data_IF_120429656128
#
_entry.id   IF_120429656128
#
_cell.length_a   1.000
_cell.length_b   1.000
_cell.length_c   1.000
_cell.angle_alpha   90.00
_cell.angle_beta   90.00
_cell.angle_gamma   90.00
#
_symmetry.space_group_name_H-M   'P 1'
#
loop_
_entity.id
_entity.type
_entity.pdbx_description
1 polymer ?
#
# COMPACT_ATOMS: atom_id res chain seq x y z
N UNK A 1 38.57 -36.57 38.21
CA UNK A 1 37.30 -35.32 37.98
C UNK A 1 38.17 -34.50 36.96
N UNK A 2 37.63 -33.91 36.02
CA UNK A 2 37.64 -33.40 35.02
C UNK A 2 36.51 -32.12 34.66
N UNK A 3 36.65 -30.83 34.49
CA UNK A 3 35.94 -29.87 34.50
C UNK A 3 35.43 -29.84 33.08
N UNK A 4 34.17 -29.36 32.60
CA UNK A 4 33.90 -29.12 31.39
C UNK A 4 33.72 -27.99 30.95
N UNK A 5 34.86 -27.68 29.82
CA UNK A 5 35.10 -26.54 28.30
C UNK A 5 33.77 -25.59 28.25
N UNK A 6 33.88 -24.49 28.99
CA UNK A 6 32.88 -23.88 28.42
C UNK A 6 33.10 -23.53 27.13
N UNK A 7 31.73 -24.06 25.92
CA UNK A 7 31.83 -23.60 24.79
C UNK A 7 31.23 -21.65 24.56
N UNK A 8 32.18 -21.19 24.51
CA UNK A 8 31.65 -19.77 24.17
C UNK A 8 30.90 -19.90 22.76
N UNK A 9 29.24 -19.97 22.75
CA UNK A 9 28.98 -19.93 21.26
C UNK A 9 28.80 -18.49 21.15
N UNK A 10 29.19 -17.72 20.44
CA UNK A 10 29.25 -17.01 20.01
C UNK A 10 27.90 -16.33 18.95
N UNK A 11 26.86 -16.13 19.24
CA UNK A 11 25.64 -15.69 18.46
C UNK A 11 26.09 -14.58 17.25
N UNK A 12 26.06 -15.42 16.37
CA UNK A 12 26.01 -14.42 14.80
C UNK A 12 24.30 -13.95 14.55
N UNK A 13 24.75 -12.71 14.93
CA UNK A 13 23.07 -11.84 14.26
C UNK A 13 23.97 -11.64 12.76
N UNK A 14 22.73 -12.30 12.21
CA UNK A 14 22.48 -11.80 11.02
C UNK A 14 22.10 -10.70 11.07
N UNK A 15 23.06 -9.55 10.37
CA UNK A 15 22.55 -8.21 10.15
C UNK A 15 21.45 -8.20 9.26
N UNK A 16 20.33 -8.01 9.14
CA UNK A 16 18.94 -8.25 7.97
C UNK A 16 19.68 -6.61 7.25
N UNK A 17 19.82 -5.95 6.10
CA UNK A 17 20.18 -5.01 5.25
C UNK A 17 18.72 -4.77 5.03
N UNK A 18 17.92 -3.17 5.42
CA UNK A 18 16.80 -3.46 4.69
C UNK A 18 17.42 -2.25 3.33
N UNK A 19 16.39 -2.44 2.31
CA UNK A 19 16.56 -1.66 1.16
C UNK A 19 15.80 -0.72 1.27
N UNK A 20 15.95 0.22 0.95
CA UNK A 20 15.12 1.74 0.40
C UNK A 20 13.97 1.28 -0.65
N UNK A 21 12.67 1.94 -0.69
CA UNK A 21 12.18 1.08 -1.68
C UNK A 21 12.59 1.51 -3.69
N UNK A 22 12.18 0.74 -4.30
CA UNK A 22 11.95 1.03 -5.89
C UNK A 22 11.86 2.83 -6.05
N UNK A 23 12.20 3.54 -7.07
CA UNK A 23 12.13 4.86 -7.65
C UNK A 23 10.96 5.26 -7.40
N UNK A 24 9.63 6.28 -6.89
CA UNK A 24 8.55 6.72 -6.86
C UNK A 24 8.36 6.74 -8.64
N UNK A 25 7.09 6.08 -9.15
CA UNK A 25 6.95 6.13 -10.74
C UNK A 25 6.13 7.84 -10.86
N UNK A 26 5.99 8.28 -10.10
CA UNK A 26 5.07 9.75 -10.21
C UNK A 26 3.95 9.76 -10.49
N UNK A 27 3.21 7.92 -10.38
CA UNK A 27 1.35 8.10 -10.37
C UNK A 27 0.89 7.96 -9.40
N UNK A 28 0.03 9.06 -9.38
CA UNK A 28 -0.73 9.32 -8.47
C UNK A 28 -1.81 8.17 -7.36
N UNK A 29 -1.70 7.07 -8.00
CA UNK A 29 -2.52 5.87 -7.95
C UNK A 29 -1.96 4.97 -7.22
N UNK A 30 -0.39 5.54 -6.62
CA UNK A 30 0.76 4.39 -6.82
C UNK A 30 1.16 4.99 -5.20
N UNK A 31 1.23 6.24 -5.08
CA UNK A 31 1.50 7.24 -4.09
C UNK A 31 1.38 6.26 -2.59
N UNK A 32 0.13 5.95 -2.27
CA UNK A 32 -0.08 5.28 -0.87
C UNK A 32 0.22 4.02 -0.77
N UNK A 33 1.04 3.33 -1.79
CA UNK A 33 1.90 1.69 -1.75
C UNK A 33 3.16 2.31 -1.38
N UNK A 34 3.64 3.21 -2.41
CA UNK A 34 5.27 3.93 -2.08
C UNK A 34 5.13 4.44 -0.77
N UNK A 35 4.48 5.30 -0.61
CA UNK A 35 5.25 6.34 0.76
C UNK A 35 4.96 5.11 2.03
N UNK A 36 3.77 3.96 2.00
CA UNK A 36 3.49 2.92 2.91
C UNK A 36 5.13 2.07 3.30
N UNK A 37 5.36 1.97 1.93
CA UNK A 37 6.83 1.17 2.12
C UNK A 37 8.13 2.01 2.57
N UNK A 38 7.53 3.07 1.96
CA UNK A 38 9.26 4.17 2.46
C UNK A 38 9.19 4.47 4.14
N UNK A 39 8.15 4.62 4.41
CA UNK A 39 7.98 4.55 6.04
C UNK A 39 8.32 3.54 6.64
N UNK A 40 8.06 2.16 6.00
CA UNK A 40 8.53 0.84 7.01
C UNK A 40 9.83 1.16 6.52
N UNK A 41 10.79 1.45 5.42
CA UNK A 41 11.90 1.39 5.72
C UNK A 41 12.67 2.50 6.48
N UNK A 42 11.68 3.86 6.57
CA UNK A 42 12.57 4.61 7.75
C UNK A 42 12.23 4.45 9.72
N UNK A 43 11.62 3.62 9.25
CA UNK A 43 11.82 3.07 10.55
C UNK A 43 12.85 1.55 11.22
N UNK A 44 12.52 0.90 9.80
CA UNK A 44 13.68 -0.37 10.22
C UNK A 44 14.82 -0.23 9.87
N UNK A 45 15.34 1.33 9.20
CA UNK A 45 16.31 1.47 9.43
C UNK A 45 16.78 2.63 10.20
N UNK A 46 16.12 3.03 11.66
CA UNK A 46 16.11 4.07 12.27
C UNK A 46 16.07 5.42 11.99
N UNK A 47 15.80 5.70 10.53
CA UNK A 47 15.86 6.52 9.85
C UNK A 47 15.20 7.91 11.18
N UNK A 48 13.83 7.54 10.89
CA UNK A 48 12.82 7.98 12.00
C UNK A 48 13.37 8.45 13.02
N UNK A 49 14.53 8.47 13.52
CA UNK A 49 15.24 8.49 14.68
C UNK A 49 16.37 9.86 14.46
N UNK A 50 16.29 9.99 13.68
CA UNK A 50 17.21 11.02 12.79
C UNK A 50 17.00 12.50 12.70
N UNK A 51 18.21 13.10 12.52
CA UNK A 51 17.69 14.72 12.19
C UNK A 51 16.24 14.51 11.36
N UNK A 52 15.54 15.39 11.23
CA UNK A 52 14.02 15.49 10.40
C UNK A 52 14.71 16.17 9.01
N UNK A 53 15.66 17.15 8.57
CA UNK A 53 16.28 17.28 7.80
C UNK A 53 16.98 16.18 7.20
N UNK A 54 17.27 15.02 7.51
CA UNK A 54 17.49 14.12 6.82
C UNK A 54 17.09 13.09 6.69
N UNK A 55 15.78 13.03 7.42
CA UNK A 55 14.23 12.34 6.79
C UNK A 55 13.74 12.34 5.38
N UNK A 56 13.71 13.81 5.19
CA UNK A 56 13.22 14.83 4.65
C UNK A 56 14.51 14.62 3.12
N UNK A 57 15.45 14.83 3.04
CA UNK A 57 16.46 14.32 2.08
C UNK A 57 16.32 13.09 1.87
N UNK A 58 16.43 12.10 2.35
CA UNK A 58 15.94 10.92 2.54
C UNK A 58 14.78 10.11 1.38
N UNK A 59 13.64 10.79 1.92
CA UNK A 59 12.52 11.15 1.04
C UNK A 59 12.35 11.89 -0.30
N UNK A 60 12.74 12.72 -0.71
CA UNK A 60 13.23 13.05 -1.80
C UNK A 60 14.16 12.62 -2.76
N UNK A 61 15.32 12.13 -1.86
CA UNK A 61 16.66 11.51 -3.00
C UNK A 61 15.43 10.07 -2.86
N UNK A 62 14.82 8.85 -2.37
CA UNK A 62 14.39 8.27 -3.14
C UNK A 62 13.20 8.06 -3.74
N UNK A 63 12.16 9.09 -3.55
CA UNK A 63 11.61 9.63 -4.95
C UNK A 63 11.85 9.76 -6.30
N UNK A 64 13.31 10.60 -6.02
CA UNK A 64 14.07 10.37 -7.38
C UNK A 64 13.86 12.08 -8.03
N UNK A 65 14.44 12.65 -8.82
CA UNK A 65 14.86 13.95 -9.25
C UNK A 65 13.23 14.50 -9.51
N UNK A 66 12.51 14.10 -10.16
CA UNK A 66 10.82 14.65 -10.21
C UNK A 66 10.31 14.98 -9.31
N UNK A 67 10.75 14.56 -7.85
CA UNK A 67 10.39 15.01 -6.54
C UNK A 67 10.82 16.79 -6.36
N UNK A 68 12.42 16.74 -6.68
CA UNK A 68 12.57 18.14 -6.69
C UNK A 68 12.07 19.21 -7.21
N UNK A 69 11.49 18.54 -8.64
CA UNK A 69 10.72 20.00 -9.23
C UNK A 69 9.22 20.30 -8.59
N UNK A 70 8.57 18.89 -8.20
CA UNK A 70 7.29 19.41 -7.48
C UNK A 70 7.63 19.63 -5.86
N UNK A 71 8.72 19.47 -4.98
CA UNK A 71 8.47 20.16 -3.69
C UNK A 71 8.87 21.53 -4.16
N UNK A 72 9.39 21.92 -4.56
CA UNK A 72 9.83 23.47 -5.06
C UNK A 72 8.12 24.14 -5.60
N UNK A 73 7.46 23.66 -6.13
CA UNK A 73 6.30 24.08 -6.78
C UNK A 73 5.09 23.99 -5.17
N UNK A 74 5.90 23.68 -3.99
CA UNK A 74 5.12 23.68 -3.08
C UNK A 74 4.80 25.29 -2.13
N UNK A 75 5.98 25.90 -2.65
CA UNK A 75 6.49 27.07 -2.11
C UNK A 75 6.84 27.12 -0.38
N UNK A 76 7.04 26.24 0.05
CA UNK A 76 7.69 25.64 1.03
C UNK A 76 9.02 26.95 1.72
N UNK A 77 8.54 27.15 2.93
CA UNK A 77 10.06 27.77 4.10
C UNK A 77 11.00 27.02 4.14
N UNK A 78 11.80 27.16 4.53
CA UNK A 78 13.35 26.98 4.98
C UNK A 78 12.81 25.98 6.30
N UNK A 79 11.79 26.28 7.09
CA UNK A 79 11.67 26.08 8.31
C UNK A 79 10.95 24.44 7.88
N UNK A 80 9.50 24.90 6.79
CA UNK A 80 8.80 23.73 6.38
C UNK A 80 9.53 23.01 5.88
N UNK A 81 10.31 23.48 5.17
CA UNK A 81 11.23 22.14 4.52
C UNK A 81 12.48 20.86 4.91
N UNK A 82 12.31 21.24 6.49
CA UNK A 82 13.11 20.65 7.66
C UNK A 82 12.05 19.75 8.15
N UNK A 83 10.80 19.91 8.61
CA UNK A 83 9.56 19.34 8.90
C UNK A 83 9.54 17.83 8.07
N UNK A 84 9.70 16.46 8.55
CA UNK A 84 9.22 15.69 7.44
C UNK A 84 7.64 15.76 7.34
N UNK A 85 6.87 15.44 8.33
CA UNK A 85 5.42 15.40 8.44
C UNK A 85 4.99 16.49 7.56
N UNK A 86 5.56 17.57 7.59
CA UNK A 86 5.39 19.13 6.71
C UNK A 86 5.12 18.61 5.31
N UNK A 87 6.98 17.99 4.93
CA UNK A 87 7.15 17.73 3.63
C UNK A 87 6.11 16.31 2.82
N UNK A 88 5.80 15.64 3.84
CA UNK A 88 4.77 14.47 3.56
C UNK A 88 3.86 14.13 3.13
N UNK A 89 3.23 15.43 4.25
CA UNK A 89 1.46 15.61 4.18
C UNK A 89 1.63 16.54 2.40
N UNK A 90 2.92 17.79 2.43
CA UNK A 90 2.28 18.21 0.99
C UNK A 90 2.29 17.07 0.07
N UNK A 91 3.35 16.28 0.07
CA UNK A 91 3.68 15.22 -1.40
C UNK A 91 2.22 14.44 -1.39
N UNK A 92 1.51 13.74 -0.42
CA UNK A 92 0.36 13.00 -0.15
C UNK A 92 -0.66 14.43 -0.94
N UNK A 93 -1.01 15.44 -0.38
CA UNK A 93 -1.92 16.03 -1.12
C UNK A 93 -1.77 16.32 -2.53
N UNK A 94 -0.59 16.00 -2.51
CA UNK A 94 -0.56 16.56 -4.44
C UNK A 94 -0.52 15.20 -5.19
N UNK A 95 -0.53 14.34 -4.15
CA UNK A 95 -1.04 13.55 -5.48
C UNK A 95 -2.16 12.09 -5.12
N UNK A 96 -2.97 12.69 -3.45
CA UNK A 96 -4.32 12.21 -3.85
C UNK A 96 -5.30 13.59 -4.28
N UNK A 97 -4.43 14.65 -4.28
CA UNK A 97 -5.56 15.78 -5.14
C UNK A 97 -5.88 15.48 -6.25
N UNK A 98 -4.73 14.88 -7.11
CA UNK A 98 -5.01 14.50 -8.17
C UNK A 98 -5.31 13.21 -8.71
N UNK A 99 -5.41 12.80 -7.81
CA UNK A 99 -6.29 11.07 -7.71
C UNK A 99 -7.07 11.21 -8.09
N UNK A 100 -8.15 10.87 -9.35
CA UNK A 100 -9.29 11.61 -9.99
C UNK A 100 -10.28 9.68 -9.83
N UNK A 101 -10.51 10.22 -8.79
CA UNK A 101 -11.39 9.17 -7.91
C UNK A 101 -12.56 8.65 -8.82
N UNK A 102 -13.12 9.05 -9.69
CA UNK A 102 -14.20 8.64 -10.96
C UNK A 102 -13.22 7.66 -11.55
N UNK A 103 -11.57 7.98 -12.36
CA UNK A 103 -11.47 6.71 -12.81
C UNK A 103 -11.02 5.59 -11.44
N UNK A 104 -10.90 5.77 -10.20
CA UNK A 104 -10.29 4.71 -9.73
C UNK A 104 -11.76 3.93 -9.62
N UNK A 105 -12.72 4.39 -9.38
CA UNK A 105 -13.95 3.70 -9.00
C UNK A 105 -14.39 3.27 -10.73
N UNK A 106 -13.96 3.60 -11.81
CA UNK A 106 -14.89 3.14 -13.10
C UNK A 106 -13.73 2.20 -12.99
N UNK A 107 -12.46 1.79 -12.77
CA UNK A 107 -11.47 0.34 -12.53
C UNK A 107 -12.04 -0.34 -11.92
N UNK A 108 -12.65 0.40 -10.80
CA UNK A 108 -12.89 -0.92 -9.37
C UNK A 108 -13.97 -1.29 -10.38
N UNK A 109 -15.39 -0.73 -11.03
CA UNK A 109 -16.60 -1.34 -11.28
C UNK A 109 -16.06 -2.06 -12.71
N UNK A 110 -15.36 -1.88 -13.49
CA UNK A 110 -15.04 -2.88 -14.40
C UNK A 110 -14.44 -4.33 -14.30
N UNK A 111 -14.26 -4.63 -12.94
CA UNK A 111 -13.09 -5.24 -13.00
C UNK A 111 -14.18 -6.82 -12.59
N UNK A 112 -13.88 -7.57 -13.35
CA UNK A 112 -14.68 -9.10 -13.37
C UNK A 112 -13.40 -10.00 -12.96
N UNK A 113 -13.51 -11.05 -13.49
CA UNK A 113 -12.55 -12.47 -12.43
C UNK A 113 -12.45 -12.59 -14.48
N UNK A 114 -10.76 -12.82 -14.40
CA UNK A 114 -10.64 -13.29 -15.80
C UNK A 114 -10.66 -15.39 -15.44
N UNK A 115 -10.22 -15.45 -17.44
CA UNK A 115 -10.41 -16.62 -17.53
C UNK A 115 -10.09 -17.79 -16.28
N UNK A 116 -8.56 -17.63 -16.17
CA UNK A 116 -7.70 -18.40 -15.43
C UNK A 116 -7.24 -17.32 -14.06
N UNK A 117 -7.87 -16.67 -13.53
CA UNK A 117 -7.53 -15.92 -12.60
C UNK A 117 -8.41 -16.98 -11.37
N UNK A 118 -7.69 -17.07 -10.26
CA UNK A 118 -7.99 -17.51 -8.74
C UNK A 118 -8.67 -16.82 -8.02
N UNK A 119 -10.01 -17.17 -7.87
CA UNK A 119 -11.49 -16.33 -6.83
C UNK A 119 -10.15 -15.41 -5.99
N UNK A 120 -9.54 -15.91 -5.14
CA UNK A 120 -8.59 -15.27 -4.24
C UNK A 120 -7.74 -13.90 -4.78
N UNK A 121 -7.49 -14.06 -5.44
CA UNK A 121 -6.53 -12.85 -6.43
C UNK A 121 -7.34 -11.89 -7.10
N UNK A 122 -8.77 -12.49 -7.59
CA UNK A 122 -9.88 -11.60 -8.18
C UNK A 122 -10.62 -10.89 -6.81
N UNK A 123 -10.76 -11.30 -5.51
CA UNK A 123 -11.22 -10.37 -4.47
C UNK A 123 -10.00 -9.83 -3.82
N UNK A 124 -8.50 -9.68 -4.26
CA UNK A 124 -7.33 -9.24 -2.95
C UNK A 124 -7.41 -7.84 -3.79
N UNK A 125 -7.39 -7.99 -5.73
CA UNK A 125 -7.48 -6.86 -6.40
C UNK A 125 -8.45 -6.12 -6.17
N UNK A 126 -9.76 -6.49 -5.81
CA UNK A 126 -11.10 -5.53 -5.39
C UNK A 126 -10.76 -4.94 -4.03
N UNK A 127 -10.04 -5.97 -3.43
CA UNK A 127 -9.90 -5.04 -2.05
C UNK A 127 -8.83 -3.70 -1.98
N UNK A 128 -7.72 -4.25 -3.20
CA UNK A 128 -6.43 -3.20 -3.41
C UNK A 128 -7.47 -1.92 -4.30
N UNK A 129 -7.92 -2.14 -5.16
CA UNK A 129 -8.68 -1.25 -5.96
C UNK A 129 -9.87 0.24 -5.18
N UNK A 130 -10.70 -0.54 -4.03
CA UNK A 130 -11.15 0.07 -3.58
C UNK A 130 -10.69 0.91 -2.50
N UNK A 131 -9.62 0.80 -2.54
CA UNK A 131 -8.69 1.74 -1.34
C UNK A 131 -8.41 2.84 -1.74
N UNK A 132 -8.55 3.26 -3.34
CA UNK A 132 -8.28 4.47 -3.81
C UNK A 132 -9.21 4.84 -4.39
N UNK A 133 -10.44 4.58 -4.13
CA UNK A 133 -12.20 5.04 -4.46
C UNK A 133 -12.78 5.99 -3.56
N UNK A 134 -12.62 6.08 -2.30
CA UNK A 134 -12.68 6.69 -0.96
C UNK A 134 -14.26 6.16 -0.66
N UNK A 135 -14.92 5.45 -0.78
CA UNK A 135 -15.75 4.93 -0.38
C UNK A 135 -16.09 4.79 0.93
N UNK A 136 -15.55 5.11 2.05
CA UNK A 136 -15.94 5.45 2.86
C UNK A 136 -16.38 3.98 3.59
N UNK A 137 -17.33 4.17 4.46
CA UNK A 137 -17.92 3.30 5.19
C UNK A 137 -18.66 2.45 4.61
N UNK A 138 -18.80 2.47 3.26
CA UNK A 138 -19.53 1.97 2.31
C UNK A 138 -18.76 0.54 1.59
N UNK A 139 -17.48 1.02 1.72
CA UNK A 139 -16.41 0.35 1.12
C UNK A 139 -16.34 -1.18 1.27
N UNK A 140 -16.68 -2.09 2.11
CA UNK A 140 -16.96 -3.63 2.11
C UNK A 140 -18.35 -4.06 1.92
N UNK A 141 -19.24 -3.01 1.70
CA UNK A 141 -20.76 -3.24 0.80
C UNK A 141 -20.65 -3.91 -0.14
N UNK A 142 -19.64 -2.63 -1.13
CA UNK A 142 -18.91 -2.59 -2.37
C UNK A 142 -18.09 -3.58 -3.07
N UNK A 143 -17.50 -3.86 -2.01
CA UNK A 143 -16.83 -4.95 -2.60
C UNK A 143 -17.14 -6.24 -2.73
N UNK A 144 -18.30 -6.34 -1.23
CA UNK A 144 -19.13 -7.86 -1.41
C UNK A 144 -19.95 -7.69 -2.64
N UNK A 145 -20.53 -6.76 -3.12
CA UNK A 145 -21.42 -6.34 -4.26
C UNK A 145 -20.80 -7.13 -5.46
N UNK A 146 -19.56 -6.33 -5.42
CA UNK A 146 -18.59 -6.71 -6.79
C UNK A 146 -18.16 -8.00 -6.92
N UNK A 147 -17.68 -8.39 -5.87
CA UNK A 147 -17.57 -9.84 -6.23
C UNK A 147 -18.55 -10.69 -6.36
N UNK A 148 -20.08 -10.59 -6.06
CA UNK A 148 -21.00 -11.54 -6.58
C UNK A 148 -21.11 -11.20 -7.66
N UNK A 149 -21.11 -9.77 -8.41
CA UNK A 149 -21.30 -9.90 -9.82
C UNK A 149 -20.44 -10.02 -10.95
N UNK A 150 -19.13 -9.71 -10.66
CA UNK A 150 -17.76 -9.99 -11.09
C UNK A 150 -16.84 -11.51 -11.18
N UNK A 151 -17.85 -12.20 -10.53
CA UNK A 151 -17.14 -14.19 -10.42
C UNK A 151 -17.65 -14.37 -12.09
N UNK A 152 -16.64 -15.42 -12.51
CA UNK A 152 -16.87 -15.45 -13.47
C UNK A 152 -17.82 -16.91 -13.73
N UNK A 153 -17.80 -17.66 -12.82
CA UNK A 153 -18.87 -18.78 -12.29
C UNK A 153 -20.35 -18.42 -11.65
N UNK A 154 -21.22 -18.27 -12.35
CA UNK A 154 -22.30 -18.18 -12.87
C UNK A 154 -23.09 -18.17 -11.67
N UNK A 155 -22.83 -19.93 -11.76
CA UNK A 155 -23.60 -20.49 -10.68
C UNK A 155 -23.40 -20.13 -9.28
N UNK A 156 -22.44 -20.46 -8.86
CA UNK A 156 -21.94 -19.47 -7.55
C UNK A 156 -21.97 -18.10 -7.50
N UNK A 157 -22.39 -17.19 -8.20
CA UNK A 157 -22.81 -15.75 -8.47
C UNK A 157 -24.06 -15.98 -8.28
N UNK A 158 -25.12 -16.15 -9.08
CA UNK A 158 -27.04 -16.83 -8.39
C UNK A 158 -26.78 -17.38 -7.16
N UNK A 159 -25.68 -18.67 -6.62
CA UNK A 159 -26.12 -18.86 -5.55
C UNK A 159 -25.74 -17.39 -4.30
N UNK A 160 -24.61 -16.99 -4.44
CA UNK A 160 -24.44 -15.75 -3.36
C UNK A 160 -25.21 -14.70 -3.29
N UNK A 161 -26.36 -14.53 -4.45
CA UNK A 161 -27.08 -13.25 -4.63
C UNK A 161 -28.10 -14.09 -3.47
N UNK A 162 -28.82 -15.06 -2.94
CA UNK A 162 -29.54 -15.81 -2.52
C UNK A 162 -29.18 -15.98 -1.21
N UNK A 163 -27.79 -15.53 -0.92
CA UNK A 163 -27.55 -15.30 1.01
C UNK A 163 -27.41 -14.05 1.18
N UNK A 164 -27.88 -14.08 2.15
CA UNK A 164 -28.51 -12.52 2.83
C UNK A 164 -27.63 -12.29 3.98
N UNK A 165 -26.32 -13.08 4.48
CA UNK A 165 -25.53 -12.88 5.04
C UNK A 165 -23.72 -12.73 4.60
N UNK A 166 -24.37 -13.07 2.95
CA UNK A 166 -23.02 -13.26 2.70
C UNK A 166 -21.18 -13.62 3.01
N UNK A 167 -21.27 -15.12 3.59
CA UNK A 167 -20.73 -15.29 4.25
C UNK A 167 -18.87 -15.41 3.66
N UNK A 168 -18.31 -14.86 2.53
CA UNK A 168 -17.41 -15.04 2.02
C UNK A 168 -16.34 -16.31 2.20
N UNK A 169 -16.24 -16.83 3.54
CA UNK A 169 -15.23 -17.12 3.90
C UNK A 169 -16.21 -18.84 3.77
N UNK A 170 -17.29 -18.64 3.49
CA UNK A 170 -18.06 -20.55 3.75
C UNK A 170 -17.90 -21.02 1.80
N UNK A 171 -18.09 -19.82 1.01
CA UNK A 171 -18.84 -20.41 -0.21
C UNK A 171 -18.06 -20.35 -1.44
N UNK A 172 -16.24 -19.46 -0.71
CA UNK A 172 -14.98 -19.44 -1.83
C UNK A 172 -14.33 -20.94 -1.47
N UNK A 173 -14.49 -21.71 -0.33
CA UNK A 173 -13.76 -22.86 -0.31
C UNK A 173 -14.13 -24.14 -1.09
N UNK A 174 -15.22 -23.53 -2.14
CA UNK A 174 -15.98 -24.64 -2.85
C UNK A 174 -16.11 -24.10 -4.58
N UNK A 175 -15.46 -23.41 -4.68
CA UNK A 175 -14.85 -22.96 -5.98
C UNK A 175 -13.32 -23.57 -6.45
#
# INVERSE_FOLDING_TARGET
>A
MAEPNEVNTARSFTTYQVTPPSKFSFQSSEWTRWIRRFERFRIATELDKKEEAKQVNALIYTMGDEADDIITSFGLSEQEMKSYKTVRDKFENHFIAKRNVIFERAKFNVRIQDENEPVESFITDLHCLANNCEFGVLKDQLIKNHIVVGLRNKKLSEKLQLDPELTLAKDIAIS
#
